data_IF_716361038574
#
_entry.id   IF_716361038574
#
_cell.length_a   1.000
_cell.length_b   1.000
_cell.length_c   1.000
_cell.angle_alpha   90.00
_cell.angle_beta   90.00
_cell.angle_gamma   90.00
#
_symmetry.space_group_name_H-M   'P 1'
#
loop_
_entity.id
_entity.type
_entity.pdbx_description
1 polymer ?
#
# COMPACT_ATOMS: atom_id res chain seq x y z
N UNK A 1 19.93 5.73 1.63
CA UNK A 1 21.14 4.86 2.23
C UNK A 1 19.75 4.42 3.59
N UNK A 2 19.41 4.57 4.31
CA UNK A 2 18.45 3.57 5.56
C UNK A 2 17.69 2.55 4.83
N UNK A 3 16.79 3.18 3.72
CA UNK A 3 16.16 1.77 3.27
C UNK A 3 16.92 0.93 2.78
N UNK A 4 17.88 0.99 1.69
CA UNK A 4 19.20 0.37 0.68
C UNK A 4 19.41 -0.46 2.20
N UNK A 5 20.12 0.06 3.69
CA UNK A 5 20.67 -1.18 4.50
C UNK A 5 19.50 -1.60 5.39
N UNK A 6 18.35 -1.43 5.30
CA UNK A 6 17.28 -1.83 6.52
C UNK A 6 16.29 -2.90 5.95
N UNK A 7 16.12 -2.43 4.74
CA UNK A 7 15.36 -2.93 3.72
C UNK A 7 15.51 -4.24 3.17
N UNK A 8 14.49 -5.32 3.20
CA UNK A 8 14.79 -6.32 1.59
C UNK A 8 14.84 -5.98 0.34
N UNK A 9 15.62 -6.02 -0.53
CA UNK A 9 15.82 -5.59 -1.42
C UNK A 9 14.86 -7.17 -2.70
N UNK A 10 14.41 -6.35 -3.21
CA UNK A 10 13.51 -6.95 -4.60
C UNK A 10 12.81 -7.45 -4.03
N UNK A 11 11.63 -7.01 -3.56
CA UNK A 11 10.63 -7.71 -2.68
C UNK A 11 9.69 -8.45 -3.74
N UNK A 12 8.59 -8.88 -3.79
CA UNK A 12 7.56 -9.50 -4.37
C UNK A 12 6.53 -7.99 -4.34
N UNK A 13 6.42 -7.64 -2.86
CA UNK A 13 5.52 -6.89 -2.22
C UNK A 13 6.07 -5.85 -0.94
N UNK A 14 6.40 -4.60 -1.56
CA UNK A 14 6.58 -3.45 -0.31
C UNK A 14 5.25 -2.97 0.23
N UNK A 15 5.51 -3.20 1.57
CA UNK A 15 4.00 -2.12 2.40
C UNK A 15 4.69 -1.13 3.27
N UNK A 16 4.35 -0.08 2.39
CA UNK A 16 4.52 1.44 3.40
C UNK A 16 3.13 1.75 3.87
N UNK A 17 3.56 2.62 4.84
CA UNK A 17 2.79 3.27 5.86
C UNK A 17 2.81 4.77 6.37
N UNK A 18 2.11 5.29 5.62
CA UNK A 18 2.29 6.79 5.25
C UNK A 18 0.71 7.63 6.91
N UNK A 19 1.36 9.04 7.56
CA UNK A 19 0.46 9.65 7.75
C UNK A 19 -0.85 10.27 7.08
N UNK A 20 0.30 10.97 6.07
CA UNK A 20 -0.44 11.46 4.79
C UNK A 20 -1.18 12.62 5.66
N UNK A 21 -2.21 12.88 4.76
CA UNK A 21 -3.24 13.82 5.69
C UNK A 21 -3.92 13.63 6.66
N UNK A 22 -4.20 12.36 7.23
CA UNK A 22 -4.97 12.15 8.27
C UNK A 22 -3.82 11.11 9.27
N UNK A 23 -3.17 11.45 10.45
CA UNK A 23 -3.12 10.60 11.60
C UNK A 23 -3.68 9.64 12.12
N UNK A 24 -5.62 10.47 12.51
CA UNK A 24 -6.06 9.33 13.08
C UNK A 24 -6.47 8.15 12.30
N UNK A 25 -6.11 8.32 10.81
CA UNK A 25 -6.84 7.11 9.84
C UNK A 25 -6.01 6.12 9.77
N UNK A 26 -4.16 6.36 10.28
CA UNK A 26 -3.31 5.59 10.84
C UNK A 26 -3.78 4.62 12.23
N UNK A 27 -3.74 5.74 13.49
CA UNK A 27 -3.77 5.52 14.35
C UNK A 27 -4.99 4.21 14.67
N UNK A 28 -6.16 4.42 13.99
CA UNK A 28 -7.31 4.05 14.51
C UNK A 28 -7.25 2.77 14.02
N UNK A 29 -7.18 2.20 12.61
CA UNK A 29 -6.95 1.59 11.92
C UNK A 29 -5.21 0.31 12.10
N UNK A 30 -4.25 0.91 12.40
CA UNK A 30 -2.36 0.08 12.17
C UNK A 30 -3.37 -1.53 13.05
N UNK A 31 -4.08 -1.82 13.84
CA UNK A 31 -3.95 -3.05 14.27
C UNK A 31 -4.62 -3.63 13.71
N UNK A 32 -5.78 -3.42 13.16
CA UNK A 32 -6.57 -4.41 12.91
C UNK A 32 -6.35 -4.44 11.21
N UNK A 33 -5.66 -3.49 10.35
CA UNK A 33 -5.05 -3.63 9.32
C UNK A 33 -4.26 -4.35 8.70
N UNK A 34 -2.81 -3.81 9.60
CA UNK A 34 -1.22 -4.00 8.71
C UNK A 34 -1.24 -5.87 9.58
N UNK A 35 -1.13 -6.13 10.16
CA UNK A 35 -1.14 -7.58 11.13
C UNK A 35 -1.40 -8.46 10.08
N UNK A 36 -2.77 -8.44 9.55
CA UNK A 36 -3.26 -9.30 8.82
C UNK A 36 -2.84 -9.46 7.52
N UNK A 37 -2.99 -8.40 6.88
CA UNK A 37 -2.15 -8.13 5.42
C UNK A 37 -1.04 -8.87 5.20
N UNK A 38 0.00 -8.55 6.50
CA UNK A 38 1.49 -8.88 6.07
C UNK A 38 1.06 -10.47 6.83
N UNK A 39 0.72 -11.08 7.49
CA UNK A 39 0.10 -12.03 7.47
C UNK A 39 -0.05 -12.80 6.27
N UNK A 40 -1.44 -12.46 5.43
CA UNK A 40 -1.98 -12.96 4.41
C UNK A 40 -0.85 -12.97 3.36
N UNK A 41 -0.04 -12.04 3.03
CA UNK A 41 0.72 -11.42 2.03
C UNK A 41 1.72 -12.97 2.05
N UNK A 42 2.33 -13.24 3.19
CA UNK A 42 3.24 -14.13 3.56
C UNK A 42 2.31 -15.82 3.78
N UNK A 43 1.44 -15.98 3.70
CA UNK A 43 0.54 -17.25 3.69
C UNK A 43 0.29 -17.55 2.01
N UNK A 44 0.29 -16.44 1.53
CA UNK A 44 -0.07 -16.59 -0.40
C UNK A 44 1.91 -16.83 -0.78
N UNK A 45 2.77 -16.90 0.17
CA UNK A 45 3.87 -17.38 -0.96
C UNK A 45 4.20 -16.27 -1.64
N UNK A 46 4.20 -15.11 -1.16
CA UNK A 46 4.99 -13.82 -1.31
C UNK A 46 6.17 -13.54 -0.89
N UNK A 47 7.23 -13.15 -1.56
CA UNK A 47 8.09 -12.72 -0.57
C UNK A 47 8.01 -10.97 -0.41
N UNK A 48 7.61 -10.94 0.77
CA UNK A 48 7.55 -9.47 1.54
C UNK A 48 8.18 -9.33 2.14
N UNK A 49 8.61 -7.37 1.67
CA UNK A 49 9.64 -6.51 2.08
C UNK A 49 9.61 -5.94 3.32
N UNK A 50 10.30 -5.51 4.24
CA UNK A 50 10.13 -4.84 5.60
C UNK A 50 9.50 -3.73 5.20
N UNK A 51 8.14 -3.93 6.31
CA UNK A 51 7.52 -2.60 6.15
C UNK A 51 8.29 -1.50 6.57
N UNK A 52 7.86 0.18 6.72
CA UNK A 52 8.36 1.33 6.96
C UNK A 52 7.20 2.06 7.57
N UNK A 53 7.78 3.21 8.12
CA UNK A 53 6.72 4.19 7.96
C UNK A 53 7.18 5.73 7.19
N UNK A 54 6.45 6.40 6.65
CA UNK A 54 6.81 7.23 6.24
C UNK A 54 6.33 8.65 6.57
N UNK A 55 7.22 9.87 7.22
CA UNK A 55 6.52 10.71 7.62
C UNK A 55 6.27 11.72 6.64
N UNK A 56 5.33 12.35 6.60
CA UNK A 56 4.94 13.28 5.67
C UNK A 56 4.40 13.02 4.13
N UNK A 57 4.41 11.80 3.72
CA UNK A 57 3.90 10.87 2.82
C UNK A 57 3.04 11.79 1.60
N UNK A 58 3.40 11.17 0.62
CA UNK A 58 2.65 12.09 -0.53
C UNK A 58 2.34 10.49 -1.44
N UNK A 59 1.29 9.95 -2.38
CA UNK A 59 1.18 8.86 -2.90
C UNK A 59 2.34 8.12 -3.86
N UNK A 60 2.85 9.79 -4.76
CA UNK A 60 4.00 9.19 -5.61
C UNK A 60 4.96 9.23 -5.20
N UNK A 61 5.46 8.89 -3.66
CA UNK A 61 6.62 8.54 -2.61
C UNK A 61 6.79 7.34 -3.00
N UNK A 62 5.68 6.19 -3.47
CA UNK A 62 5.83 5.03 -4.01
C UNK A 62 6.88 4.27 -4.66
N UNK A 63 6.46 5.52 -5.87
CA UNK A 63 7.40 4.83 -6.84
C UNK A 63 9.03 5.19 -6.90
N UNK A 64 9.38 6.23 -5.95
CA UNK A 64 10.95 6.36 -5.47
C UNK A 64 11.33 5.30 -4.72
N UNK A 65 10.34 4.62 -3.83
CA UNK A 65 10.72 3.56 -3.06
C UNK A 65 10.69 2.56 -3.86
N UNK A 66 9.51 2.10 -4.67
CA UNK A 66 9.86 1.18 -5.68
C UNK A 66 11.04 0.93 -6.82
N UNK A 67 11.50 1.94 -6.84
CA UNK A 67 12.76 1.82 -7.37
C UNK A 67 14.44 1.65 -6.62
N UNK A 68 13.94 2.13 -5.64
CA UNK A 68 15.01 1.90 -4.65
C UNK A 68 15.17 0.70 -3.95
N UNK A 69 14.03 -0.03 -4.04
CA UNK A 69 14.30 -1.51 -2.88
C UNK A 69 13.83 -2.27 -4.19
N UNK A 70 13.33 -2.41 -5.78
CA UNK A 70 13.23 -3.16 -6.77
C UNK A 70 12.03 -3.94 -6.40
N UNK A 71 11.02 -3.47 -5.42
CA UNK A 71 9.92 -3.83 -5.37
C UNK A 71 9.01 -4.14 -6.67
N UNK A 72 8.32 -5.35 -6.36
CA UNK A 72 7.54 -5.55 -7.89
C UNK A 72 6.06 -5.11 -7.90
N UNK A 73 5.28 -5.31 -6.90
CA UNK A 73 4.48 -4.43 -5.95
C UNK A 73 4.29 -3.38 -5.28
N UNK A 74 4.37 -2.51 -4.79
CA UNK A 74 4.34 -1.18 -3.83
C UNK A 74 3.05 -1.07 -3.32
N UNK A 75 2.72 -1.16 -1.93
CA UNK A 75 1.19 -1.46 -1.44
C UNK A 75 1.58 0.06 -0.33
N UNK A 76 0.63 1.05 -0.65
CA UNK A 76 1.36 2.64 0.70
C UNK A 76 -0.42 2.55 1.02
N UNK A 77 -0.45 2.18 2.44
CA UNK A 77 -1.60 2.65 3.02
C UNK A 77 -1.31 4.28 3.96
N UNK A 78 -2.19 4.87 3.03
CA UNK A 78 -1.59 6.35 3.93
C UNK A 78 -3.39 7.12 4.26
N UNK A 79 -3.63 8.00 5.41
CA UNK A 79 -4.45 9.17 5.68
C UNK A 79 -5.01 9.58 4.68
N UNK A 80 -6.19 9.72 4.31
CA UNK A 80 -7.01 10.09 3.67
C UNK A 80 -7.25 11.74 3.98
N UNK A 81 -7.87 12.79 3.21
CA UNK A 81 -8.21 14.31 3.90
C UNK A 81 -9.40 14.31 5.02
N UNK A 82 -9.08 14.85 5.83
CA UNK A 82 -10.05 14.83 7.40
C UNK A 82 -11.57 15.03 6.19
N UNK A 83 -12.67 14.50 6.55
CA UNK A 83 -13.94 14.98 6.40
C UNK A 83 -14.46 15.37 7.65
N UNK A 84 -15.73 16.46 6.92
CA UNK A 84 -16.68 17.27 8.43
C UNK A 84 -16.73 16.30 9.72
N UNK A 85 -16.89 15.47 9.34
CA UNK A 85 -17.55 14.38 10.90
C UNK A 85 -16.57 13.10 11.24
N UNK A 86 -15.51 12.90 10.34
CA UNK A 86 -14.49 11.77 9.99
C UNK A 86 -13.80 12.16 9.59
N UNK A 87 -12.20 11.74 10.41
CA UNK A 87 -10.66 12.16 10.23
C UNK A 87 -10.27 10.27 10.23
N UNK A 88 -10.71 9.29 10.67
CA UNK A 88 -10.13 8.27 10.20
C UNK A 88 -10.36 7.46 9.16
N UNK A 89 -10.56 8.06 8.17
CA UNK A 89 -10.56 7.36 6.64
C UNK A 89 -9.19 6.87 6.13
N UNK A 90 -9.00 5.63 6.16
CA UNK A 90 -7.35 5.20 5.39
C UNK A 90 -7.58 4.69 3.86
N UNK A 91 -7.03 5.18 2.66
CA UNK A 91 -6.49 4.67 1.62
C UNK A 91 -5.30 3.95 1.44
N UNK A 92 -5.51 2.52 0.23
CA UNK A 92 -4.53 1.89 0.03
C UNK A 92 -4.70 2.59 -1.44
N UNK A 93 -3.17 2.77 -1.76
CA UNK A 93 -2.82 3.24 -3.24
C UNK A 93 -1.73 1.81 -3.47
N UNK A 94 -1.80 0.92 -5.44
CA UNK A 94 -0.84 -0.23 -5.11
C UNK A 94 -0.58 0.26 -6.67
N UNK A 95 0.58 0.05 -7.17
CA UNK A 95 1.35 -0.15 -7.91
C UNK A 95 2.40 -1.24 -8.43
N UNK A 96 1.94 -1.49 -9.77
CA UNK A 96 3.35 -2.66 -9.88
C UNK A 96 4.62 -2.34 -10.45
N UNK A 97 5.54 -2.45 -10.40
CA UNK A 97 6.84 -2.37 -10.60
C UNK A 97 7.17 -0.77 -11.09
N UNK A 98 6.80 0.30 -9.77
CA UNK A 98 6.78 1.86 -10.72
C UNK A 98 8.23 2.16 -11.10
N UNK A 99 7.72 3.16 -11.96
CA UNK A 99 9.02 4.08 -12.10
C UNK A 99 8.59 5.73 -12.09
N UNK A 100 9.73 6.07 -11.06
CA UNK A 100 9.22 7.84 -11.28
C UNK A 100 9.10 8.71 -12.65
N UNK A 101 9.63 8.03 -13.40
CA UNK A 101 9.77 8.83 -14.99
C UNK A 101 8.32 8.63 -15.45
N UNK A 102 8.06 7.28 -15.45
CA UNK A 102 6.83 6.47 -16.45
C UNK A 102 5.70 6.28 -15.66
N UNK A 103 5.61 6.24 -14.50
CA UNK A 103 4.35 5.91 -14.03
C UNK A 103 3.13 6.93 -13.76
N UNK A 104 2.49 6.89 -14.36
CA UNK A 104 1.18 7.72 -14.06
C UNK A 104 0.47 7.80 -13.34
N UNK A 105 -0.59 8.39 -12.32
CA UNK A 105 -1.60 8.31 -11.26
C UNK A 105 -2.98 7.19 -11.69
N UNK A 106 -3.20 6.87 -13.27
CA UNK A 106 -4.00 5.99 -13.63
C UNK A 106 -3.32 4.64 -13.24
N UNK A 107 -1.76 4.28 -13.73
CA UNK A 107 -1.30 2.87 -13.32
C UNK A 107 -1.43 2.29 -11.70
N UNK A 108 -2.00 3.46 -10.75
CA UNK A 108 -2.49 2.79 -9.31
C UNK A 108 -3.91 2.24 -9.30
N UNK A 109 -4.08 0.96 -8.64
CA UNK A 109 -5.27 1.12 -8.02
C UNK A 109 -5.60 1.47 -6.88
N UNK A 110 -6.60 1.80 -6.38
CA UNK A 110 -7.03 2.45 -5.20
C UNK A 110 -8.14 2.02 -4.68
N UNK A 111 -8.03 1.80 -3.06
CA UNK A 111 -9.03 0.97 -2.12
C UNK A 111 -9.40 1.85 -1.26
N UNK A 112 -10.23 2.90 -1.42
CA UNK A 112 -10.49 4.10 -0.18
C UNK A 112 -11.75 3.64 1.11
N UNK A 113 -11.48 4.95 1.80
CA UNK A 113 -12.95 5.06 2.43
C UNK A 113 -12.60 3.07 3.54
N UNK A 114 -11.30 2.89 4.00
CA UNK A 114 -10.90 2.13 4.87
C UNK A 114 -11.14 2.52 6.36
N UNK A 115 -12.54 2.12 7.24
CA UNK A 115 -12.29 2.80 8.62
C UNK A 115 -13.71 1.81 8.79
N UNK A 116 -13.91 1.92 9.96
CA UNK A 116 -15.16 1.19 10.50
C UNK A 116 -16.54 1.65 9.94
N UNK A 117 -16.77 2.42 9.42
CA UNK A 117 -18.07 2.70 9.03
C UNK A 117 -18.05 2.39 7.37
N UNK A 118 -16.50 2.29 6.85
CA UNK A 118 -16.62 2.45 4.98
C UNK A 118 -16.49 0.25 5.22
N UNK A 119 -15.22 -0.32 4.37
CA UNK A 119 -14.97 -1.39 4.62
C UNK A 119 -14.23 -1.58 5.52
N UNK A 120 -14.41 -2.15 6.24
CA UNK A 120 -13.51 -2.67 7.63
C UNK A 120 -12.21 -2.90 7.30
N UNK A 121 -11.18 -2.50 8.20
CA UNK A 121 -9.57 -2.64 8.04
C UNK A 121 -9.47 -4.54 8.02
N UNK A 122 -9.68 -5.41 8.65
CA UNK A 122 -9.78 -6.50 8.77
C UNK A 122 -10.20 -7.12 7.13
N UNK A 123 -11.38 -7.00 6.94
CA UNK A 123 -11.61 -7.43 5.24
C UNK A 123 -10.52 -6.33 4.55
N UNK A 124 -10.33 -5.45 4.54
CA UNK A 124 -9.78 -4.40 3.43
C UNK A 124 -8.46 -5.06 3.38
N UNK A 125 -7.40 -5.49 4.49
CA UNK A 125 -6.32 -6.58 4.39
C UNK A 125 -6.78 -7.38 3.33
N UNK A 126 -7.89 -8.24 3.42
CA UNK A 126 -7.75 -9.55 2.88
C UNK A 126 -7.86 -9.30 1.21
N UNK A 127 -8.88 -7.96 1.40
CA UNK A 127 -8.75 -7.58 -0.59
C UNK A 127 -7.55 -7.38 -1.53
N UNK A 128 -6.82 -6.28 -0.50
CA UNK A 128 -5.25 -5.94 -0.74
C UNK A 128 -4.51 -6.97 -1.25
N UNK A 129 -4.72 -7.96 -0.22
CA UNK A 129 -3.82 -9.49 -0.62
C UNK A 129 -4.11 -9.91 -1.62
N UNK A 130 -5.47 -10.50 -2.01
CA UNK A 130 -6.03 -10.66 -3.68
C UNK A 130 -5.83 -9.41 -4.59
N UNK A 131 -5.63 -8.49 -4.35
CA UNK A 131 -5.14 -7.43 -5.31
C UNK A 131 -3.73 -7.56 -5.64
N UNK A 132 -2.36 -7.73 -4.93
CA UNK A 132 -1.30 -7.85 -4.58
C UNK A 132 -0.80 -9.23 -5.50
N UNK A 133 -1.85 -10.33 -5.25
CA UNK A 133 -1.41 -11.87 -6.30
C UNK A 133 -2.34 -11.39 -7.56
N UNK A 134 -2.97 -10.98 -8.17
CA UNK A 134 -3.59 -10.31 -8.98
C UNK A 134 -2.29 -9.71 -10.25
N UNK A 135 -1.93 -8.20 -9.52
CA UNK A 135 -1.28 -7.55 -9.58
C UNK A 135 -0.17 -8.24 -10.22
N UNK A 136 0.28 -8.88 -9.81
CA UNK A 136 1.90 -9.82 -9.80
C UNK A 136 1.57 -11.45 -11.09
N UNK A 137 0.33 -11.85 -10.70
CA UNK A 137 -0.07 -12.43 -12.00
C UNK A 137 -0.39 -11.48 -13.18
N UNK A 138 -0.91 -10.80 -13.62
CA UNK A 138 -0.84 -10.04 -14.64
C UNK A 138 0.01 -9.05 -15.22
N UNK A 139 1.10 -8.79 -14.20
CA UNK A 139 2.40 -7.90 -14.25
C UNK A 139 1.65 -6.34 -14.56
N UNK A 140 0.26 -6.25 -14.15
CA UNK A 140 -0.07 -4.77 -14.40
C UNK A 140 -0.81 -4.30 -13.26
N UNK A 141 -0.84 -2.93 -12.96
CA UNK A 141 -2.05 -2.20 -12.14
C UNK A 141 -2.63 -1.16 -12.46
N UNK A 142 -3.42 -0.53 -11.58
CA UNK A 142 -4.77 0.29 -12.19
C UNK A 142 -5.45 0.08 -13.18
N UNK A 143 -5.80 0.66 -14.35
CA UNK A 143 -6.18 0.51 -15.40
C UNK A 143 -6.22 -0.83 -16.24
N UNK A 144 -4.86 -0.86 -16.68
CA UNK A 144 -4.02 -1.88 -16.88
C UNK A 144 -4.26 -3.19 -16.45
N UNK A 145 -5.14 -3.46 -15.49
CA UNK A 145 -6.08 -4.91 -14.77
C UNK A 145 -6.74 -5.02 -15.82
N UNK A 146 -6.98 -6.66 -15.95
CA UNK A 146 -8.69 -7.24 -16.35
C UNK A 146 -9.04 -7.82 -15.40
N UNK A 147 -10.60 -7.67 -15.44
CA UNK A 147 -11.09 -8.27 -14.63
C UNK A 147 -11.39 -9.72 -14.08
#
# INVERSE_FOLDING_TARGET
DALKSQCVMNPDVQVVVSDGLSTDAITANYEEILPPLLAGLKQAGLNVGTPFFVRYGRVKIEDQIGEILGAKVVILLVGERPGLGQSESLSCYAVYSPRVATTVEADRTCISNIHQGGTPPVEAAAVIVDLAKRMLEQKASGINMTR
#
